data_IF_644981624681
#
_entry.id   IF_644981624681
#
_cell.length_a   1.000
_cell.length_b   1.000
_cell.length_c   1.000
_cell.angle_alpha   90.00
_cell.angle_beta   90.00
_cell.angle_gamma   90.00
#
_symmetry.space_group_name_H-M   'P 1'
#
loop_
_entity.id
_entity.type
_entity.pdbx_description
1 polymer ?
#
# COMPACT_ATOMS: atom_id res chain seq x y z
N UNK A 1 15.91 -10.87 -3.40
CA UNK A 1 16.73 -10.29 -1.26
C UNK A 1 16.11 -9.65 -1.52
N UNK A 2 15.05 -8.94 0.19
CA UNK A 2 14.89 -8.30 0.27
C UNK A 2 16.20 -7.28 0.52
N UNK A 3 15.80 -5.93 0.87
CA UNK A 3 17.06 -5.07 1.03
C UNK A 3 16.33 -4.22 1.94
N UNK A 4 16.79 -3.33 2.93
CA UNK A 4 16.14 -2.41 3.93
C UNK A 4 16.88 -0.99 3.02
N UNK A 5 16.13 -0.04 2.99
CA UNK A 5 17.05 1.39 2.52
C UNK A 5 17.16 1.88 4.10
N UNK A 6 18.44 2.49 3.87
CA UNK A 6 18.63 2.86 5.20
C UNK A 6 18.23 4.44 5.33
N UNK A 7 17.77 5.22 4.12
CA UNK A 7 17.45 6.22 4.12
C UNK A 7 15.63 6.66 4.76
N UNK A 8 15.03 5.60 4.04
CA UNK A 8 13.87 5.65 3.69
C UNK A 8 13.05 4.18 4.99
N UNK A 9 13.95 3.40 5.23
CA UNK A 9 13.45 2.48 5.91
C UNK A 9 12.54 1.65 5.32
N UNK A 10 12.40 1.56 3.96
CA UNK A 10 11.71 0.73 3.01
C UNK A 10 12.63 -0.69 2.80
N UNK A 11 11.16 -1.98 2.71
CA UNK A 11 12.00 -3.10 2.19
C UNK A 11 11.80 -2.73 0.95
N UNK A 12 13.21 -3.28 -0.05
CA UNK A 12 13.07 -3.48 -1.28
C UNK A 12 13.90 -4.14 -1.57
N UNK A 13 13.41 -4.96 -3.07
CA UNK A 13 13.95 -5.57 -3.90
C UNK A 13 15.07 -5.59 -4.51
N UNK A 14 15.28 -4.18 -5.22
CA UNK A 14 16.68 -3.81 -6.02
C UNK A 14 17.46 -3.08 -5.06
N UNK A 15 19.06 -2.89 -5.62
CA UNK A 15 19.93 -2.37 -5.36
C UNK A 15 19.88 -0.83 -4.63
N UNK A 16 19.04 -0.48 -5.79
CA UNK A 16 18.66 1.37 -5.69
C UNK A 16 17.27 1.52 -4.77
N UNK A 17 17.03 2.37 -4.25
CA UNK A 17 15.30 2.12 -3.57
C UNK A 17 14.83 3.44 -4.40
N UNK A 18 13.75 2.69 -4.71
CA UNK A 18 12.42 3.65 -5.42
C UNK A 18 12.04 4.96 -5.08
N UNK A 19 12.26 4.90 -3.91
CA UNK A 19 11.42 6.15 -3.23
C UNK A 19 12.31 7.52 -2.79
N UNK A 20 13.30 7.20 -2.75
CA UNK A 20 15.01 7.99 -2.98
C UNK A 20 15.43 8.40 -3.61
N UNK A 21 15.56 6.84 -4.57
CA UNK A 21 17.15 6.71 -5.27
C UNK A 21 18.38 6.63 -4.85
N UNK A 22 18.34 6.56 -3.51
CA UNK A 22 19.85 6.25 -2.71
C UNK A 22 20.23 4.97 -2.84
N UNK A 23 21.53 4.33 -2.94
CA UNK A 23 22.10 3.34 -3.57
C UNK A 23 22.24 2.62 -2.32
N UNK A 24 22.28 3.23 -0.53
CA UNK A 24 22.77 2.77 0.70
C UNK A 24 22.04 1.64 1.16
N UNK A 25 21.58 0.03 0.61
CA UNK A 25 20.77 -0.64 0.90
C UNK A 25 22.03 -1.63 1.92
N UNK A 26 21.61 -2.22 2.44
CA UNK A 26 21.86 -3.42 3.29
C UNK A 26 20.84 -4.43 3.62
N UNK A 27 21.16 -5.87 3.91
CA UNK A 27 20.02 -6.75 4.65
C UNK A 27 19.54 -6.43 5.88
N UNK A 28 18.32 -6.42 5.92
CA UNK A 28 17.32 -6.34 7.52
C UNK A 28 17.79 -6.97 8.44
N UNK A 29 17.96 -6.36 9.69
CA UNK A 29 17.76 -7.26 10.64
C UNK A 29 16.26 -6.96 11.52
N UNK A 30 16.29 -8.56 12.62
CA UNK A 30 15.40 -8.87 13.18
C UNK A 30 14.64 -7.67 13.80
N UNK A 31 15.54 -7.00 14.17
CA UNK A 31 14.95 -5.39 15.27
C UNK A 31 14.80 -4.36 14.24
N UNK A 32 15.33 -4.27 13.29
CA UNK A 32 15.09 -2.91 12.34
C UNK A 32 13.91 -2.45 11.85
N UNK A 33 13.49 -1.00 11.88
CA UNK A 33 12.26 -0.56 12.27
C UNK A 33 12.18 -0.20 10.52
N UNK A 34 11.33 -1.31 10.36
CA UNK A 34 10.65 -0.95 8.87
C UNK A 34 9.83 0.13 8.89
N UNK A 35 9.93 1.32 7.17
CA UNK A 35 8.86 1.59 6.95
C UNK A 35 6.95 0.69 6.71
N UNK A 36 6.03 0.61 6.99
CA UNK A 36 5.08 -0.23 6.33
C UNK A 36 4.05 0.37 5.33
N UNK A 37 3.49 1.94 6.37
CA UNK A 37 2.56 2.44 5.67
C UNK A 37 2.45 3.89 6.02
N UNK A 38 2.21 4.83 5.20
CA UNK A 38 1.81 6.23 5.80
C UNK A 38 0.50 6.56 5.28
N UNK A 39 -0.60 6.63 6.41
CA UNK A 39 -1.54 6.83 6.52
C UNK A 39 -2.05 8.17 6.78
N UNK A 40 -3.32 8.72 6.42
CA UNK A 40 -4.19 9.83 6.77
C UNK A 40 -5.21 9.45 7.83
N UNK A 41 -5.33 10.56 8.88
CA UNK A 41 -6.24 10.69 9.87
C UNK A 41 -6.90 9.61 10.07
N UNK A 42 -8.05 8.70 9.76
CA UNK A 42 -8.89 7.78 10.19
C UNK A 42 -8.58 6.26 10.08
N UNK A 43 -7.46 6.26 9.31
CA UNK A 43 -7.11 4.93 8.81
C UNK A 43 -5.70 4.46 9.82
N UNK A 44 -5.44 5.86 10.12
CA UNK A 44 -4.22 5.52 10.80
C UNK A 44 -4.83 5.22 12.24
N UNK A 45 -5.73 5.62 12.71
CA UNK A 45 -6.38 5.31 14.23
C UNK A 45 -6.73 3.78 14.08
N UNK A 46 -7.32 3.40 13.13
CA UNK A 46 -7.86 1.71 12.85
C UNK A 46 -6.61 0.91 13.14
N UNK A 47 -6.20 1.34 11.99
CA UNK A 47 -4.57 0.68 11.74
C UNK A 47 -3.64 0.58 12.80
N UNK A 48 -3.53 1.48 13.95
CA UNK A 48 -2.96 1.83 15.56
C UNK A 48 -3.70 0.73 16.25
N UNK A 49 -5.05 0.65 15.92
CA UNK A 49 -5.82 -0.25 16.94
C UNK A 49 -5.62 -1.59 16.94
N UNK A 50 -5.32 -2.21 15.38
CA UNK A 50 -5.53 -3.39 14.66
C UNK A 50 -3.91 -3.87 15.16
N UNK A 51 -3.06 -3.07 15.13
CA UNK A 51 -1.65 -3.39 15.35
C UNK A 51 -1.01 -3.86 16.85
N UNK A 52 -1.91 -3.01 17.72
CA UNK A 52 -2.51 -3.36 19.21
C UNK A 52 -2.86 -4.41 19.56
N UNK A 53 -4.19 -4.94 19.01
CA UNK A 53 -4.88 -5.62 19.24
C UNK A 53 -4.26 -7.16 19.23
N UNK A 54 -2.98 -7.62 18.22
CA UNK A 54 -2.42 -8.05 17.58
C UNK A 54 -1.09 -8.23 18.33
N UNK A 55 -0.58 -7.99 18.90
CA UNK A 55 0.04 -7.02 20.14
C UNK A 55 1.30 -7.39 19.17
N UNK A 56 1.71 -6.52 17.73
CA UNK A 56 2.62 -6.25 17.06
C UNK A 56 3.50 -4.77 17.27
N UNK A 57 4.45 -4.71 17.86
CA UNK A 57 5.09 -4.24 18.57
C UNK A 57 5.31 -2.53 17.08
N UNK A 58 5.35 -1.37 17.16
CA UNK A 58 5.44 -0.40 15.85
C UNK A 58 5.26 1.01 17.02
N UNK A 59 6.14 2.15 15.85
CA UNK A 59 6.32 2.75 16.57
C UNK A 59 5.16 4.17 15.47
N UNK A 60 4.83 4.85 15.73
CA UNK A 60 3.74 5.87 14.82
C UNK A 60 4.60 7.16 14.93
N UNK A 61 4.81 7.72 13.98
CA UNK A 61 5.38 9.20 14.09
C UNK A 61 4.34 9.88 12.95
N UNK A 62 4.33 11.45 13.69
CA UNK A 62 3.34 11.77 12.95
C UNK A 62 3.90 13.04 12.17
N UNK A 63 3.82 13.11 10.92
CA UNK A 63 4.49 14.29 10.09
C UNK A 63 2.94 15.18 9.40
N UNK A 64 3.40 16.68 9.93
CA UNK A 64 2.75 17.78 9.89
C UNK A 64 3.07 18.57 8.36
N UNK A 65 2.14 18.02 7.69
CA UNK A 65 2.12 18.87 5.95
C UNK A 65 1.21 20.00 6.28
N UNK A 66 1.76 20.86 5.00
CA UNK A 66 0.90 22.37 4.94
C UNK A 66 -0.45 22.24 5.48
N UNK A 67 -1.26 21.37 4.39
CA UNK A 67 -2.63 21.02 4.83
C UNK A 67 -3.36 20.06 5.22
N UNK A 68 -2.40 19.14 5.82
CA UNK A 68 -2.58 17.32 5.65
C UNK A 68 -1.95 16.91 7.04
N UNK A 69 -2.30 15.75 7.97
CA UNK A 69 -1.23 15.22 8.91
C UNK A 69 -1.83 13.90 8.09
N UNK A 70 -0.40 12.93 8.26
CA UNK A 70 -0.04 11.39 8.21
C UNK A 70 0.78 11.15 8.96
N UNK A 71 0.41 9.81 9.25
CA UNK A 71 0.94 8.86 10.18
C UNK A 71 1.77 7.82 9.58
N UNK A 72 3.34 7.53 9.92
CA UNK A 72 4.10 6.67 9.19
C UNK A 72 4.12 5.74 10.43
N UNK A 73 3.81 4.42 9.69
CA UNK A 73 3.83 3.27 10.64
C UNK A 73 5.08 2.59 10.60
N UNK A 74 6.12 2.52 11.56
CA UNK A 74 7.22 1.55 11.51
C UNK A 74 6.96 0.49 12.53
N UNK A 75 7.41 -0.86 12.24
CA UNK A 75 7.13 -2.30 12.65
C UNK A 75 8.49 -2.78 12.73
N UNK A 76 8.99 -3.78 13.97
CA UNK A 76 10.77 -4.47 13.42
C UNK A 76 10.60 -5.73 12.23
N UNK A 77 11.47 -5.54 11.50
CA UNK A 77 11.43 -6.57 10.42
C UNK A 77 10.79 -8.06 10.54
N UNK A 78 11.27 -8.88 12.21
CA UNK A 78 10.58 -9.59 12.56
C UNK A 78 9.30 -9.75 12.81
N UNK A 79 8.22 -8.73 12.44
CA UNK A 79 6.88 -9.23 12.56
C UNK A 79 6.28 -8.07 11.26
N UNK A 80 7.34 -7.94 10.31
CA UNK A 80 7.00 -7.14 8.71
C UNK A 80 5.17 -8.10 8.46
N UNK A 81 5.01 -9.08 8.07
CA UNK A 81 4.54 -9.89 7.49
C UNK A 81 3.23 -9.58 8.11
N UNK A 82 3.18 -9.94 9.34
CA UNK A 82 2.12 -9.77 10.47
C UNK A 82 1.44 -8.26 10.53
N UNK A 83 2.41 -7.79 10.51
CA UNK A 83 2.35 -6.15 9.80
C UNK A 83 1.46 -5.95 8.58
N UNK A 84 1.79 -6.48 7.82
CA UNK A 84 1.61 -6.29 6.13
C UNK A 84 -0.10 -7.44 6.17
N UNK A 85 -0.80 -8.03 6.65
CA UNK A 85 -1.34 -9.00 6.78
C UNK A 85 -2.75 -8.15 7.61
N UNK A 86 -2.37 -7.18 8.83
CA UNK A 86 -3.49 -6.56 9.12
C UNK A 86 -3.89 -4.97 8.61
N UNK A 87 -2.97 -4.89 7.92
CA UNK A 87 -3.01 -3.57 6.29
C UNK A 87 -3.65 -4.50 5.36
N UNK A 88 -3.87 -5.74 5.04
CA UNK A 88 -4.45 -5.96 3.94
C UNK A 88 -5.92 -6.14 4.83
N UNK A 89 -6.08 -6.95 5.48
CA UNK A 89 -7.69 -6.85 6.23
C UNK A 89 -8.29 -5.54 6.37
N UNK A 90 -7.41 -4.79 6.63
CA UNK A 90 -8.21 -2.94 6.99
C UNK A 90 -8.48 -2.68 5.58
N UNK A 91 -7.93 -2.98 4.12
CA UNK A 91 -8.15 -2.73 3.12
C UNK A 91 -9.38 -3.81 2.33
N UNK A 92 -9.44 -4.67 2.97
CA UNK A 92 -10.39 -5.64 2.42
C UNK A 92 -11.73 -5.75 3.29
N UNK A 93 -11.49 -5.16 4.46
CA UNK A 93 -12.96 -4.58 4.99
C UNK A 93 -13.30 -3.66 4.10
N UNK A 94 -13.15 -2.52 3.47
CA UNK A 94 -13.27 -2.09 2.76
C UNK A 94 -13.79 -2.07 1.12
N UNK A 95 -13.30 -3.65 0.93
CA UNK A 95 -13.62 -4.20 -0.40
C UNK A 95 -14.91 -4.75 -0.63
N UNK A 96 -16.33 -4.92 0.27
CA UNK A 96 -17.17 -5.29 0.09
C UNK A 96 -18.36 -3.80 0.13
N UNK A 97 -18.03 -3.46 -0.99
CA UNK A 97 -18.77 -2.10 -1.81
C UNK A 97 -18.62 -2.28 -2.99
N UNK A 98 -19.25 -3.44 -3.67
CA UNK A 98 -19.65 -4.05 -5.12
C UNK A 98 -19.01 -5.11 -5.66
N UNK A 99 -20.30 -6.18 -5.59
CA UNK A 99 -20.14 -7.68 -6.61
C UNK A 99 -20.10 -7.11 -8.19
N UNK A 100 -19.89 -5.57 -8.64
CA UNK A 100 -19.78 -4.86 -9.80
C UNK A 100 -18.75 -5.11 -10.37
N UNK A 101 -17.28 -5.03 -9.87
CA UNK A 101 -16.00 -4.37 -10.81
C UNK A 101 -15.27 -5.74 -10.93
N UNK A 102 -15.77 -6.98 -11.48
CA UNK A 102 -15.23 -7.47 -12.87
C UNK A 102 -14.65 -6.81 -13.68
N UNK A 103 -13.16 -6.18 -13.96
CA UNK A 103 -12.12 -5.44 -14.32
C UNK A 103 -12.12 -6.29 -15.83
N UNK A 104 -12.15 -7.59 -15.68
CA UNK A 104 -11.84 -8.53 -16.83
C UNK A 104 -12.92 -9.81 -17.38
N UNK A 105 -13.95 -10.00 -18.42
CA UNK A 105 -14.74 -10.91 -18.92
C UNK A 105 -13.67 -12.27 -19.08
N UNK A 106 -13.95 -13.41 -18.58
CA UNK A 106 -13.57 -14.72 -18.64
C UNK A 106 -12.68 -14.96 -20.07
N UNK A 107 -13.29 -14.76 -20.62
CA UNK A 107 -12.90 -14.93 -22.38
C UNK A 107 -11.51 -14.28 -22.42
N UNK A 108 -10.97 -13.03 -21.78
CA UNK A 108 -9.89 -11.80 -21.76
C UNK A 108 -8.72 -13.06 -20.73
N UNK A 109 -9.37 -13.43 -19.60
CA UNK A 109 -8.08 -14.35 -19.25
C UNK A 109 -7.64 -15.05 -19.98
N UNK A 110 -8.22 -15.83 -20.84
CA UNK A 110 -8.00 -17.16 -21.33
C UNK A 110 -7.53 -16.70 -23.05
N UNK A 111 -7.13 -15.05 -23.27
CA UNK A 111 -5.88 -14.52 -24.19
C UNK A 111 -4.88 -14.35 -23.52
N UNK A 112 -4.30 -14.18 -22.08
CA UNK A 112 -3.23 -14.22 -21.73
C UNK A 112 -2.43 -15.33 -21.94
N UNK A 113 -1.18 -14.71 -22.98
CA UNK A 113 -0.26 -15.83 -23.56
C UNK A 113 0.26 -16.91 -22.66
N UNK A 114 -0.25 -18.11 -23.36
CA UNK A 114 0.64 -19.30 -22.03
C UNK A 114 1.42 -19.39 -22.34
N UNK A 115 2.32 -19.02 -23.11
CA UNK A 115 3.90 -19.10 -23.29
C UNK A 115 5.05 -19.22 -22.37
N UNK A 116 4.56 -18.50 -21.11
CA UNK A 116 5.11 -18.62 -19.54
C UNK A 116 5.09 -19.58 -18.41
N UNK A 117 3.43 -20.25 -18.78
CA UNK A 117 2.99 -21.46 -18.27
C UNK A 117 3.68 -23.04 -18.49
N UNK A 118 4.88 -22.91 -19.65
CA UNK A 118 4.76 -23.85 -20.34
C UNK A 118 5.94 -24.78 -19.32
N UNK A 119 5.76 -25.84 -18.41
CA UNK A 119 6.66 -26.62 -17.89
C UNK A 119 6.40 -26.04 -16.45
N UNK A 120 5.72 -25.63 -15.70
CA UNK A 120 5.59 -24.99 -14.42
C UNK A 120 4.54 -26.39 -13.76
N UNK A 121 4.80 -27.24 -12.79
CA UNK A 121 4.02 -27.87 -12.10
C UNK A 121 2.83 -27.17 -11.45
N UNK A 122 1.52 -27.79 -10.58
CA UNK A 122 0.51 -27.06 -10.61
C UNK A 122 0.93 -25.88 -9.12
N UNK A 123 1.92 -26.67 -8.14
CA UNK A 123 2.24 -25.46 -6.97
C UNK A 123 2.86 -24.31 -7.46
N UNK A 124 3.55 -24.00 -8.43
CA UNK A 124 4.02 -22.94 -9.04
C UNK A 124 3.13 -22.17 -9.97
N UNK A 125 2.03 -23.06 -10.60
CA UNK A 125 1.47 -22.22 -11.21
C UNK A 125 -0.03 -21.79 -10.18
N UNK A 126 0.27 -22.26 -9.05
CA UNK A 126 -0.75 -21.26 -7.97
C UNK A 126 -0.23 -20.57 -7.34
N UNK A 127 0.57 -20.57 -6.88
CA UNK A 127 1.85 -19.47 -6.83
C UNK A 127 1.77 -17.69 -7.89
N UNK A 128 1.78 -18.64 -9.09
CA UNK A 128 1.99 -17.56 -9.88
C UNK A 128 0.87 -16.62 -9.94
N UNK A 129 -0.18 -17.43 -10.28
CA UNK A 129 -1.66 -17.07 -10.01
C UNK A 129 -1.99 -16.42 -8.97
N UNK A 130 -1.55 -16.64 -7.55
CA UNK A 130 -1.31 -15.87 -6.62
C UNK A 130 -0.87 -14.16 -6.36
N UNK A 131 0.52 -14.28 -6.96
CA UNK A 131 1.27 -13.15 -7.58
C UNK A 131 0.22 -12.22 -8.25
N UNK A 132 -0.07 -12.91 -9.64
CA UNK A 132 -0.71 -12.20 -10.12
C UNK A 132 -2.02 -11.55 -9.41
N UNK A 133 -2.71 -12.33 -8.67
CA UNK A 133 -4.24 -11.71 -8.21
C UNK A 133 -3.20 -10.53 -7.12
N UNK A 134 -2.15 -10.99 -6.35
CA UNK A 134 -1.98 -9.76 -5.50
C UNK A 134 -1.41 -8.09 -5.89
N UNK A 135 -1.01 -8.92 -6.95
CA UNK A 135 -0.44 -7.28 -7.95
C UNK A 135 -1.75 -6.59 -8.22
N UNK A 136 -2.78 -7.32 -8.56
CA UNK A 136 -3.92 -6.59 -9.24
C UNK A 136 -4.88 -6.12 -8.28
N UNK A 137 -4.77 -6.45 -7.02
CA UNK A 137 -5.59 -5.93 -5.84
C UNK A 137 -4.69 -4.63 -5.54
N UNK A 138 -3.10 -4.56 -5.50
CA UNK A 138 -2.43 -3.32 -5.23
C UNK A 138 -2.98 -2.35 -6.00
N UNK A 139 -2.99 -2.51 -7.14
CA UNK A 139 -3.33 -1.51 -8.25
C UNK A 139 -4.69 -1.15 -8.16
N UNK A 140 -5.47 -1.80 -7.88
CA UNK A 140 -7.20 -1.09 -7.67
C UNK A 140 -6.87 -0.08 -6.05
N UNK A 141 -6.46 -1.33 -4.70
CA UNK A 141 -5.83 -0.03 -4.08
C UNK A 141 -5.28 1.46 -4.53
N UNK A 142 -4.18 1.42 -5.03
CA UNK A 142 -3.81 2.80 -5.93
C UNK A 142 -5.11 3.84 -6.81
N UNK A 143 -5.67 3.04 -7.39
CA UNK A 143 -6.82 3.37 -8.24
C UNK A 143 -7.94 4.55 -7.26
N UNK A 144 -8.00 3.66 -6.09
CA UNK A 144 -9.18 3.75 -5.28
C UNK A 144 -8.66 5.46 -4.43
N UNK A 145 -7.10 5.40 -4.26
CA UNK A 145 -6.80 6.09 -3.26
C UNK A 145 -6.60 7.66 -4.10
N UNK A 146 -5.96 7.27 -6.05
CA UNK A 146 -5.83 8.69 -6.54
C UNK A 146 -7.36 9.09 -7.03
N UNK A 147 -8.12 8.29 -6.94
CA UNK A 147 -9.68 8.66 -7.17
C UNK A 147 -10.33 9.80 -6.18
N UNK A 148 -9.58 9.28 -4.67
CA UNK A 148 -10.19 9.98 -3.49
C UNK A 148 -9.57 11.23 -3.37
N UNK A 149 -8.18 11.37 -4.14
CA UNK A 149 -7.01 12.34 -4.38
C UNK A 149 -7.76 13.52 -5.09
N UNK A 150 -8.32 13.09 -6.01
CA UNK A 150 -8.70 13.71 -7.35
C UNK A 150 -10.04 14.56 -6.73
N UNK A 151 -11.00 13.56 -5.56
CA UNK A 151 -12.02 14.40 -5.49
C UNK A 151 -12.06 15.36 -4.27
N UNK A 152 -10.73 15.48 -3.35
CA UNK A 152 -10.39 16.30 -2.64
C UNK A 152 -9.85 17.77 -3.01
N UNK A 153 -9.30 17.12 -4.33
CA UNK A 153 -8.38 18.42 -5.56
C UNK A 153 -10.30 19.40 -5.56
N UNK A 154 -10.72 19.15 -6.22
CA UNK A 154 -12.16 19.47 -6.54
C UNK A 154 -12.28 20.04 -5.20
N UNK A 155 -13.10 19.40 -4.09
CA UNK A 155 -13.41 19.79 -3.78
C UNK A 155 -12.68 21.21 -2.95
N UNK A 156 -11.45 21.00 -2.91
CA UNK A 156 -10.67 22.27 -2.07
C UNK A 156 -10.90 23.67 -3.65
N UNK A 157 -10.80 23.61 -4.80
CA UNK A 157 -10.50 24.23 -5.75
C UNK A 157 -12.20 25.10 -5.70
N UNK A 158 -13.34 24.31 -5.74
CA UNK A 158 -14.81 25.07 -5.24
C UNK A 158 -14.51 25.95 -3.96
N UNK A 159 -14.08 25.44 -2.97
CA UNK A 159 -13.68 26.53 -1.82
C UNK A 159 -13.02 27.63 -1.91
N UNK A 160 -11.93 27.34 -2.67
CA UNK A 160 -11.22 28.54 -2.85
C UNK A 160 -11.59 29.53 -3.86
N UNK A 161 -12.84 28.71 -5.05
CA UNK A 161 -13.33 29.94 -5.95
C UNK A 161 -13.96 30.73 -5.02
N UNK A 162 -15.04 30.07 -4.27
CA UNK A 162 -16.17 30.96 -2.89
C UNK A 162 -15.31 31.58 -2.29
N UNK A 163 -14.08 31.51 -2.01
CA UNK A 163 -13.37 32.61 -1.05
C UNK A 163 -13.13 33.25 -2.38
N UNK A 164 -13.07 33.34 -3.39
CA UNK A 164 -12.43 34.19 -4.25
C UNK A 164 -13.51 35.25 -5.07
N UNK A 165 -15.43 34.20 -4.78
CA UNK A 165 -16.19 35.38 -4.36
C UNK A 165 -16.42 36.12 -4.06
N UNK A 166 -16.26 35.67 -2.42
CA UNK A 166 -16.73 36.80 -1.59
C UNK A 166 -15.80 37.76 -1.07
N UNK A 167 -14.46 37.66 -1.74
CA UNK A 167 -13.69 39.06 -1.81
C UNK A 167 -13.25 39.97 -2.93
N UNK A 168 -14.65 40.10 -3.47
CA UNK A 168 -15.14 40.47 -4.72
C UNK A 168 -16.06 41.57 -4.45
#
# INVERSE_FOLDING_TARGET
MERLCTRCKRIIETKQCPSCGGTETRLPESTDECLIVVLANYHSSVFAEALRYREIPFRMVTTLGKTSMFREFYVPYSRIDDAFDELEKLCEGRLLASEEDQVFTDEELERMDISQLEGMDAESLKAFIGRIRNTMKAIKCQQALWKDRSNLLFEMKEEAELLLEDLS
#
